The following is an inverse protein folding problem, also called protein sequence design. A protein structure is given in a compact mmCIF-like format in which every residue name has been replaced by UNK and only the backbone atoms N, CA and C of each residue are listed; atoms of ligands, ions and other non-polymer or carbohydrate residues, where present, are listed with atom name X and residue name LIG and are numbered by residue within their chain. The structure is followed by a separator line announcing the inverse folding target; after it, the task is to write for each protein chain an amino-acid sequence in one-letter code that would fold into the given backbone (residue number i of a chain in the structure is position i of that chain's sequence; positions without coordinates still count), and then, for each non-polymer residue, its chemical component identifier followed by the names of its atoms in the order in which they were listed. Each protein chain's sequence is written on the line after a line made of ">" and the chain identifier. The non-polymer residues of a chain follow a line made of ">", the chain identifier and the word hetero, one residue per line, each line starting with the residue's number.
data_IF_455092594234
#
_entry.id   IF_455092594234
#
_cell.length_a   1.000
_cell.length_b   1.000
_cell.length_c   1.000
_cell.angle_alpha   90.00
_cell.angle_beta   90.00
_cell.angle_gamma   90.00
#
_symmetry.space_group_name_H-M   'P 1'
#
loop_
_entity.id
_entity.type
_entity.pdbx_description
1 polymer ?
#
# COMPACT_ATOMS: atom_id res chain seq x y z
N UNK A 1 -86.70 -54.70 20.19
CA UNK A 1 -86.97 -53.61 19.38
C UNK A 1 -86.12 -52.63 19.27
N UNK A 2 -85.22 -52.66 18.23
CA UNK A 2 -84.23 -51.38 17.81
C UNK A 2 -84.27 -50.33 18.33
N UNK A 3 -83.78 -49.09 19.39
CA UNK A 3 -83.69 -47.49 18.66
C UNK A 3 -82.14 -47.40 18.35
N UNK A 4 -81.94 -47.20 17.31
CA UNK A 4 -80.97 -46.85 16.88
C UNK A 4 -80.83 -45.46 17.51
N UNK A 5 -79.84 -44.80 18.19
CA UNK A 5 -79.66 -43.27 18.55
C UNK A 5 -78.85 -42.39 17.26
N UNK A 6 -78.97 -41.56 16.55
CA UNK A 6 -78.64 -40.69 15.71
C UNK A 6 -77.26 -40.34 16.07
N UNK A 7 -76.03 -40.94 15.08
CA UNK A 7 -74.65 -40.57 14.98
C UNK A 7 -74.62 -39.04 15.09
N UNK A 8 -74.68 -38.06 15.60
CA UNK A 8 -73.91 -37.10 15.08
C UNK A 8 -72.43 -37.15 14.64
N UNK A 9 -72.11 -37.48 13.70
CA UNK A 9 -70.99 -37.13 12.58
C UNK A 9 -70.45 -35.72 12.84
N UNK A 10 -69.44 -35.45 13.52
CA UNK A 10 -68.99 -34.12 13.88
C UNK A 10 -67.83 -34.15 13.04
N UNK A 11 -67.65 -34.10 11.92
CA UNK A 11 -66.87 -33.72 10.66
C UNK A 11 -66.05 -32.62 11.20
N UNK A 12 -65.04 -32.44 12.40
CA UNK A 12 -64.01 -31.19 12.12
C UNK A 12 -63.25 -31.48 10.75
N UNK A 13 -63.41 -30.85 9.97
CA UNK A 13 -62.98 -30.45 8.30
C UNK A 13 -61.47 -30.12 9.42
N UNK A 14 -60.70 -31.08 9.49
CA UNK A 14 -59.47 -30.19 10.13
C UNK A 14 -59.05 -29.21 8.40
N UNK A 15 -59.29 -27.91 9.04
CA UNK A 15 -59.02 -27.22 7.74
C UNK A 15 -57.03 -27.13 7.49
N UNK A 16 -56.36 -28.24 7.02
CA UNK A 16 -55.43 -27.87 6.74
C UNK A 16 -55.31 -26.66 5.38
N UNK A 17 -55.12 -25.26 6.08
CA UNK A 17 -54.63 -24.44 5.39
C UNK A 17 -53.29 -24.89 5.07
N UNK A 18 -53.24 -25.47 3.91
CA UNK A 18 -51.77 -25.08 3.77
C UNK A 18 -50.87 -23.90 3.92
N UNK A 19 -49.91 -24.06 5.20
CA UNK A 19 -49.58 -23.09 5.50
C UNK A 19 -48.75 -21.77 4.77
N UNK A 20 -49.67 -20.62 4.83
CA UNK A 20 -48.76 -19.40 3.83
C UNK A 20 -47.92 -19.29 4.35
N UNK A 21 -46.80 -19.51 3.32
CA UNK A 21 -45.44 -18.95 3.40
C UNK A 21 -45.14 -17.30 2.73
N UNK A 22 -44.27 -16.47 3.71
CA UNK A 22 -44.34 -15.25 3.36
C UNK A 22 -42.88 -15.55 3.51
N UNK A 23 -42.04 -14.54 1.97
CA UNK A 23 -40.85 -14.82 1.97
C UNK A 23 -40.62 -12.80 1.98
N UNK A 24 -39.09 -12.79 2.36
CA UNK A 24 -38.36 -11.76 2.65
C UNK A 24 -36.89 -12.17 2.13
N UNK A 25 -36.73 -11.30 0.82
CA UNK A 25 -35.24 -11.06 0.75
C UNK A 25 -34.33 -9.90 0.39
N UNK A 26 -33.43 -9.90 1.29
CA UNK A 26 -32.44 -8.81 1.23
C UNK A 26 -31.54 -8.84 0.10
N UNK A 27 -30.81 -8.47 -0.61
CA UNK A 27 -29.97 -8.62 -1.71
C UNK A 27 -28.82 -8.04 -1.48
N UNK A 28 -28.43 -7.09 -0.08
CA UNK A 28 -27.54 -6.13 0.44
C UNK A 28 -26.86 -5.07 -0.77
N UNK A 29 -27.47 -4.89 -1.40
CA UNK A 29 -27.08 -3.63 -1.94
C UNK A 29 -28.69 -2.34 -2.05
N UNK A 30 -29.41 -3.06 -1.31
CA UNK A 30 -30.53 -1.96 -0.81
C UNK A 30 -31.95 -2.03 -1.02
N UNK A 31 -31.89 -3.19 -2.18
CA UNK A 31 -33.00 -4.02 -2.57
C UNK A 31 -33.75 -5.38 -1.76
N UNK A 32 -35.16 -5.06 -1.94
CA UNK A 32 -35.39 -6.62 -1.43
C UNK A 32 -36.65 -6.72 -2.18
N UNK A 33 -37.14 -8.32 -1.73
CA UNK A 33 -38.16 -8.93 -2.83
C UNK A 33 -39.08 -9.73 -1.83
N UNK A 34 -40.42 -10.10 -2.01
CA UNK A 34 -41.24 -11.01 -1.02
C UNK A 34 -41.47 -11.74 -2.02
N UNK A 35 -41.36 -12.32 -3.22
CA UNK A 35 -41.37 -13.58 -3.88
C UNK A 35 -40.89 -14.15 -3.68
N UNK A 36 -40.91 -15.86 -3.78
CA UNK A 36 -40.80 -17.01 -2.88
C UNK A 36 -39.46 -17.36 -3.75
N UNK A 37 -39.50 -17.34 -4.98
CA UNK A 37 -38.47 -17.25 -6.10
C UNK A 37 -37.64 -16.13 -6.89
N UNK A 38 -37.15 -14.65 -6.25
CA UNK A 38 -37.02 -13.69 -7.17
C UNK A 38 -36.10 -13.68 -7.50
N UNK A 39 -35.88 -13.30 -9.07
CA UNK A 39 -34.58 -13.18 -9.77
C UNK A 39 -34.10 -11.58 -9.42
N UNK A 40 -32.65 -11.45 -9.06
CA UNK A 40 -32.08 -10.07 -8.97
C UNK A 40 -31.14 -10.02 -9.78
N UNK A 41 -31.01 -8.57 -10.33
CA UNK A 41 -29.79 -8.34 -11.12
C UNK A 41 -28.90 -7.00 -10.53
N UNK A 42 -27.67 -7.18 -10.11
CA UNK A 42 -26.63 -5.93 -9.65
C UNK A 42 -26.89 -5.03 -10.49
N UNK A 43 -26.18 -3.71 -10.57
CA UNK A 43 -25.88 -2.97 -11.35
C UNK A 43 -24.63 -3.01 -11.07
N UNK A 44 -23.52 -3.09 -10.28
CA UNK A 44 -21.79 -2.62 -10.06
C UNK A 44 -21.72 -3.58 -9.61
N UNK A 45 -20.23 -4.20 -9.55
CA UNK A 45 -19.56 -5.06 -9.11
C UNK A 45 -19.45 -4.74 -7.61
N UNK A 46 -19.32 -5.72 -6.70
CA UNK A 46 -19.46 -5.86 -5.19
C UNK A 46 -19.54 -7.26 -5.01
N UNK A 47 -19.33 -7.28 -3.18
CA UNK A 47 -19.48 -8.35 -2.66
C UNK A 47 -20.80 -8.29 -1.55
N UNK A 48 -21.95 -9.02 -1.87
CA UNK A 48 -23.07 -8.52 -1.40
C UNK A 48 -23.37 -9.73 -0.54
N UNK A 49 -24.00 -9.55 0.57
CA UNK A 49 -24.41 -10.50 1.39
C UNK A 49 -26.10 -10.72 1.35
N UNK A 50 -26.35 -11.65 0.59
CA UNK A 50 -27.92 -11.90 0.56
C UNK A 50 -28.11 -12.85 1.61
N UNK A 51 -29.60 -12.26 1.78
CA UNK A 51 -29.77 -12.43 3.10
C UNK A 51 -31.57 -12.83 3.01
N UNK A 52 -32.48 -14.46 3.33
CA UNK A 52 -33.30 -14.93 3.21
C UNK A 52 -34.50 -15.09 4.39
N UNK A 53 -35.59 -14.48 4.66
CA UNK A 53 -36.05 -14.89 5.98
C UNK A 53 -37.53 -15.60 5.22
N UNK A 54 -37.88 -16.37 5.85
CA UNK A 54 -39.38 -17.30 5.42
C UNK A 54 -39.79 -16.90 6.99
N UNK A 55 -41.34 -16.83 6.52
CA UNK A 55 -42.24 -16.55 7.79
C UNK A 55 -43.49 -17.49 7.61
N UNK A 56 -44.31 -18.36 8.60
CA UNK A 56 -44.96 -19.10 8.61
C UNK A 56 -46.26 -18.27 9.25
N UNK A 57 -47.57 -17.84 8.66
CA UNK A 57 -48.22 -17.56 9.66
C UNK A 57 -47.66 -16.39 10.82
N UNK A 58 -46.86 -15.30 9.73
CA UNK A 58 -46.20 -14.25 10.56
C UNK A 58 -45.17 -14.49 11.73
N UNK A 59 -44.95 -15.79 11.69
CA UNK A 59 -43.55 -16.40 12.45
C UNK A 59 -42.29 -16.76 11.82
N UNK A 60 -41.05 -16.49 11.97
CA UNK A 60 -40.07 -16.46 11.22
C UNK A 60 -39.61 -18.03 11.17
N UNK A 61 -40.02 -18.89 10.35
CA UNK A 61 -39.37 -20.48 10.18
C UNK A 61 -38.12 -20.68 10.25
N UNK A 62 -37.83 -19.86 8.80
CA UNK A 62 -36.13 -19.93 8.22
C UNK A 62 -35.64 -18.66 8.28
N UNK A 63 -34.02 -18.69 8.15
CA UNK A 63 -33.24 -17.62 7.89
C UNK A 63 -32.19 -18.01 7.09
N UNK A 64 -31.81 -17.74 6.51
CA UNK A 64 -30.22 -17.78 5.00
C UNK A 64 -29.66 -16.69 4.62
N UNK A 65 -28.48 -17.32 5.19
CA UNK A 65 -27.09 -15.73 4.28
C UNK A 65 -26.00 -16.29 3.44
N UNK A 66 -26.01 -15.97 2.15
CA UNK A 66 -25.69 -16.55 0.63
C UNK A 66 -24.50 -14.98 0.47
N UNK A 67 -23.02 -15.47 0.24
CA UNK A 67 -22.23 -14.50 -0.22
C UNK A 67 -21.95 -14.47 -1.58
N UNK A 68 -22.62 -13.40 -2.16
CA UNK A 68 -22.19 -13.09 -4.24
C UNK A 68 -21.30 -11.95 -4.33
N UNK A 69 -19.76 -13.02 -4.67
CA UNK A 69 -18.82 -12.15 -5.17
C UNK A 69 -18.94 -11.74 -6.40
N UNK A 70 -18.92 -10.52 -7.07
CA UNK A 70 -19.24 -9.68 -8.31
C UNK A 70 -17.86 -9.50 -8.57
N UNK A 71 -16.70 -9.17 -7.53
CA UNK A 71 -15.59 -8.40 -7.62
C UNK A 71 -14.73 -9.25 -8.70
N UNK A 72 -13.94 -10.40 -7.91
CA UNK A 72 -12.97 -11.37 -8.04
C UNK A 72 -13.08 -11.93 -9.22
N UNK A 73 -14.36 -12.32 -10.20
CA UNK A 73 -14.51 -12.93 -11.68
C UNK A 73 -14.08 -11.92 -12.17
N UNK A 74 -14.29 -10.45 -12.01
CA UNK A 74 -13.62 -8.89 -13.20
C UNK A 74 -12.72 -9.21 -13.23
N UNK A 75 -11.96 -9.37 -12.21
CA UNK A 75 -10.78 -9.06 -12.40
C UNK A 75 -9.64 -10.56 -12.91
N UNK A 76 -8.36 -9.67 -13.96
CA UNK A 76 -7.80 -10.32 -14.71
C UNK A 76 -6.91 -10.72 -14.51
N UNK A 77 -5.86 -9.69 -14.01
CA UNK A 77 -4.41 -9.58 -13.57
C UNK A 77 -4.32 -8.93 -12.52
N UNK A 78 -3.54 -8.84 -11.58
CA UNK A 78 -2.31 -8.00 -10.53
C UNK A 78 -1.52 -7.92 -10.41
N UNK A 79 -0.11 -7.03 -11.32
CA UNK A 79 1.05 -7.21 -11.57
C UNK A 79 1.56 -6.04 -10.52
N UNK A 80 2.86 -6.15 -10.09
CA UNK A 80 3.49 -5.20 -9.49
C UNK A 80 4.48 -4.38 -10.10
N UNK A 81 4.53 -3.45 -10.68
CA UNK A 81 5.28 -2.38 -11.52
C UNK A 81 6.52 -1.58 -10.95
N UNK A 82 7.57 -2.20 -11.28
CA UNK A 82 9.18 -1.76 -10.47
C UNK A 82 10.15 -1.01 -11.24
N UNK A 83 10.88 -0.38 -11.00
CA UNK A 83 11.90 0.33 -11.48
C UNK A 83 12.99 -0.78 -12.09
N UNK A 84 13.54 -0.53 -13.56
CA UNK A 84 14.09 -1.75 -13.57
C UNK A 84 15.52 -1.84 -12.52
N UNK A 85 16.18 -0.47 -11.46
CA UNK A 85 16.70 -1.23 -10.04
C UNK A 85 16.17 -0.38 -9.29
N UNK A 86 16.41 -0.95 -8.30
CA UNK A 86 16.12 -0.19 -6.74
C UNK A 86 16.96 -0.23 -6.10
N UNK A 87 17.66 1.04 -5.35
CA UNK A 87 19.00 1.21 -4.86
C UNK A 87 18.65 1.54 -3.22
N UNK A 88 19.15 0.86 -2.44
CA UNK A 88 18.80 1.12 -0.99
C UNK A 88 19.20 2.19 -0.75
N UNK A 89 17.95 3.25 0.59
CA UNK A 89 18.17 3.95 1.50
C UNK A 89 17.35 5.26 0.73
N UNK A 90 16.84 4.82 -0.90
CA UNK A 90 16.50 6.26 -2.05
C UNK A 90 14.88 5.56 -2.14
N UNK A 91 14.48 6.75 -2.92
CA UNK A 91 13.08 6.63 -2.64
C UNK A 91 12.69 6.19 -3.87
N UNK A 92 11.81 5.14 -3.39
CA UNK A 92 11.15 4.31 -5.15
C UNK A 92 9.63 4.21 -5.39
N UNK A 93 8.76 4.15 -6.92
CA UNK A 93 7.36 4.23 -7.20
C UNK A 93 7.47 2.86 -6.58
N UNK A 94 6.39 2.10 -6.35
CA UNK A 94 5.91 0.57 -6.39
C UNK A 94 4.68 0.94 -6.80
N UNK A 95 3.83 0.36 -7.79
CA UNK A 95 2.94 0.68 -8.42
C UNK A 95 2.04 -0.65 -8.74
N UNK A 96 0.30 -0.60 -8.31
CA UNK A 96 -0.26 -2.01 -8.47
C UNK A 96 -0.68 -1.25 -9.94
N UNK A 97 -0.59 -2.25 -11.14
CA UNK A 97 -1.37 -2.64 -12.25
C UNK A 97 -2.72 -3.28 -11.99
N UNK A 98 -3.82 -3.38 -11.77
CA UNK A 98 -5.45 -3.83 -12.22
C UNK A 98 -5.27 -4.08 -14.11
N UNK A 99 -5.60 -5.32 -14.21
CA UNK A 99 -6.64 -5.67 -15.44
C UNK A 99 -7.78 -5.92 -14.71
N UNK A 100 -8.69 -5.60 -15.37
CA UNK A 100 -10.02 -6.14 -14.98
C UNK A 100 -11.10 -6.22 -16.37
N UNK A 101 -12.39 -6.96 -16.69
CA UNK A 101 -12.61 -6.77 -17.45
C UNK A 101 -13.81 -6.03 -17.62
N UNK A 102 -14.42 -5.42 -16.24
CA UNK A 102 -14.93 -4.50 -16.42
C UNK A 102 -14.79 -2.81 -15.35
N UNK A 103 -15.01 -2.13 -15.49
CA UNK A 103 -14.41 -0.99 -14.30
C UNK A 103 -15.05 -1.43 -12.91
N UNK A 104 -14.04 -1.51 -11.88
CA UNK A 104 -14.11 -1.93 -10.05
C UNK A 104 -13.89 -0.66 -9.64
N UNK A 105 -14.42 -0.57 -8.56
CA UNK A 105 -14.05 0.52 -7.70
C UNK A 105 -14.12 0.35 -6.69
N UNK A 106 -13.57 1.36 -5.63
CA UNK A 106 -13.56 1.05 -4.37
C UNK A 106 -12.25 -0.10 -4.08
N UNK A 107 -11.70 -0.84 -4.70
CA UNK A 107 -10.69 -1.39 -4.46
C UNK A 107 -9.86 -0.57 -3.80
N UNK A 108 -8.93 -1.64 -2.78
CA UNK A 108 -8.14 -0.98 -1.51
C UNK A 108 -6.72 -1.36 -2.10
N UNK A 109 -5.22 -1.40 -1.86
CA UNK A 109 -4.25 -1.91 -2.03
C UNK A 109 -3.83 -1.78 -0.84
N UNK A 110 -2.98 -3.46 -0.35
CA UNK A 110 -2.37 -3.35 0.73
C UNK A 110 -0.71 -3.78 0.18
N UNK A 111 0.13 -3.41 0.92
CA UNK A 111 1.45 -3.71 0.44
C UNK A 111 2.11 -4.63 1.74
N UNK A 112 2.93 -5.58 1.25
CA UNK A 112 3.89 -5.93 2.13
C UNK A 112 5.24 -6.02 2.19
N UNK A 113 6.39 -6.18 2.50
CA UNK A 113 7.71 -6.44 2.50
C UNK A 113 8.12 -7.50 3.08
N UNK A 114 8.25 -8.82 2.81
CA UNK A 114 8.96 -9.75 3.61
C UNK A 114 7.98 -10.10 5.02
N UNK A 115 6.58 -10.19 4.61
CA UNK A 115 5.64 -10.29 5.11
C UNK A 115 5.23 -9.39 6.29
N UNK A 116 5.88 -8.54 6.25
CA UNK A 116 5.53 -6.98 7.20
C UNK A 116 4.82 -5.89 6.41
N UNK A 117 3.76 -5.91 6.79
CA UNK A 117 2.95 -4.51 5.97
C UNK A 117 3.65 -2.99 6.34
N UNK A 118 3.37 -3.00 4.64
CA UNK A 118 3.83 -1.50 4.59
C UNK A 118 3.06 0.07 4.88
N UNK A 119 1.88 -0.51 5.59
CA UNK A 119 0.62 0.44 6.07
C UNK A 119 -0.88 -0.18 5.87
N UNK A 120 -1.59 0.80 5.66
CA UNK A 120 -3.16 0.18 5.91
C UNK A 120 -3.24 0.23 4.51
N UNK A 121 -4.48 -0.38 4.01
CA UNK A 121 -4.94 -0.65 2.74
C UNK A 121 -5.25 1.03 2.25
N UNK A 122 -4.77 1.12 1.13
CA UNK A 122 -5.13 2.63 0.59
C UNK A 122 -5.79 2.21 -1.16
N UNK A 123 -6.14 3.36 -1.46
CA UNK A 123 -7.59 3.36 -3.14
C UNK A 123 -6.21 3.93 -3.97
N UNK A 124 -4.77 4.38 -3.54
CA UNK A 124 -3.78 4.86 -4.26
C UNK A 124 -3.23 3.70 -4.59
N UNK A 125 -2.86 2.95 -6.05
CA UNK A 125 -2.51 2.17 -6.51
C UNK A 125 -0.80 2.73 -6.70
N UNK A 126 -0.34 3.51 -6.11
CA UNK A 126 1.48 3.23 -5.85
C UNK A 126 1.73 3.83 -4.72
N UNK A 127 2.59 3.34 -4.30
CA UNK A 127 3.27 4.05 -3.14
C UNK A 127 4.91 4.25 -2.86
N UNK A 128 5.17 5.72 -2.88
CA UNK A 128 6.96 5.53 -2.59
C UNK A 128 7.18 5.15 -1.16
N UNK A 129 8.05 4.45 -1.98
CA UNK A 129 8.76 3.56 -0.30
C UNK A 129 10.83 3.68 -0.46
N UNK A 130 10.99 3.74 0.55
CA UNK A 130 12.90 3.95 0.84
C UNK A 130 12.77 2.16 1.57
N UNK A 131 13.69 1.54 0.49
CA UNK A 131 14.02 0.01 1.33
C UNK A 131 15.60 0.26 1.73
N UNK A 132 15.56 0.29 3.40
CA UNK A 132 16.54 0.43 3.96
C UNK A 132 17.70 -0.59 4.12
N UNK A 133 17.49 -1.87 3.36
CA UNK A 133 18.73 -2.80 3.30
C UNK A 133 18.83 -3.31 1.95
N UNK A 134 20.24 -3.60 1.49
CA UNK A 134 19.97 -4.25 -0.13
C UNK A 134 19.82 -5.83 0.21
N UNK A 135 19.59 -6.53 -1.33
CA UNK A 135 19.61 -7.81 -1.05
C UNK A 135 18.41 -8.13 -1.55
N UNK A 136 18.11 -9.46 -1.62
CA UNK A 136 16.54 -9.91 -1.72
C UNK A 136 15.45 -9.46 -0.89
N UNK A 137 14.33 -8.92 -1.40
CA UNK A 137 13.24 -8.98 -0.57
C UNK A 137 12.23 -9.86 -1.49
N UNK A 138 10.92 -9.92 -0.75
CA UNK A 138 10.00 -10.16 -1.23
C UNK A 138 8.61 -9.23 -0.77
N UNK A 139 8.16 -8.50 -2.11
CA UNK A 139 6.89 -7.37 -2.22
C UNK A 139 5.64 -8.41 -2.22
N UNK A 140 5.03 -8.37 -1.57
CA UNK A 140 3.71 -8.96 -2.05
C UNK A 140 2.78 -7.89 -1.93
N UNK A 141 1.57 -8.18 -2.83
CA UNK A 141 0.19 -6.74 -2.90
C UNK A 141 -0.95 -7.47 -2.80
N UNK A 142 -1.71 -6.98 -1.66
CA UNK A 142 -3.32 -7.67 -2.00
C UNK A 142 -4.15 -6.36 -2.61
N UNK A 143 -4.79 -6.74 -3.53
CA UNK A 143 -6.23 -5.83 -3.78
C UNK A 143 -7.11 -6.59 -2.79
N UNK A 144 -7.89 -5.52 -2.31
CA UNK A 144 -9.01 -6.05 -1.06
C UNK A 144 -10.41 -4.73 -1.49
N UNK A 145 -11.63 -5.86 -1.22
CA UNK A 145 -12.91 -5.02 -1.30
C UNK A 145 -13.36 -4.77 0.20
N UNK A 146 -13.41 -3.99 0.49
CA UNK A 146 -13.93 -3.57 2.04
C UNK A 146 -12.53 -4.47 2.52
N UNK A 147 -12.69 -5.24 3.66
CA UNK A 147 -11.77 -6.31 4.71
C UNK A 147 -11.37 -7.70 3.32
N UNK A 148 -12.05 -8.31 2.32
CA UNK A 148 -11.95 -8.86 1.87
C UNK A 148 -10.60 -8.91 0.61
N UNK A 149 -9.62 -9.84 0.72
CA UNK A 149 -8.71 -9.70 -0.11
C UNK A 149 -9.37 -10.44 -1.47
N UNK A 150 -9.61 -10.18 -2.94
CA UNK A 150 -10.01 -10.33 -3.83
C UNK A 150 -9.01 -10.66 -4.97
N UNK A 151 -7.38 -10.17 -5.01
CA UNK A 151 -6.26 -10.75 -5.31
C UNK A 151 -5.72 -10.54 -4.83
N UNK A 152 -4.03 -11.59 -4.95
CA UNK A 152 -2.84 -11.30 -4.36
C UNK A 152 -2.03 -11.64 -5.43
N UNK A 153 -0.97 -10.85 -5.14
CA UNK A 153 0.46 -11.25 -6.03
C UNK A 153 1.59 -10.92 -5.29
N UNK A 154 2.82 -11.87 -5.76
CA UNK A 154 4.01 -11.50 -4.75
C UNK A 154 5.34 -11.44 -5.98
N UNK A 155 6.43 -10.50 -5.66
CA UNK A 155 7.16 -10.71 -6.56
C UNK A 155 8.76 -10.83 -5.49
N UNK A 156 9.71 -11.87 -6.06
CA UNK A 156 11.34 -11.48 -5.12
C UNK A 156 11.98 -10.38 -5.97
N UNK A 157 12.64 -9.35 -5.73
CA UNK A 157 12.92 -8.27 -6.52
C UNK A 157 14.27 -8.52 -5.18
N UNK A 158 15.38 -8.01 -5.90
CA UNK A 158 16.73 -7.36 -5.47
C UNK A 158 17.17 -5.98 -5.28
N UNK A 159 17.49 -5.37 -4.28
CA UNK A 159 17.60 -4.08 -4.19
C UNK A 159 19.05 -3.57 -3.82
N UNK A 160 19.86 -2.91 -4.38
CA UNK A 160 21.38 -3.05 -4.34
C UNK A 160 21.79 -1.78 -3.75
N UNK A 161 22.69 -2.25 -3.29
CA UNK A 161 23.64 -0.65 -2.34
C UNK A 161 24.11 0.39 -2.85
N UNK A 162 23.93 1.22 -2.14
CA UNK A 162 24.26 2.38 -2.81
C UNK A 162 25.51 2.84 -2.62
N UNK A 163 26.22 2.45 -3.93
CA UNK A 163 27.43 2.83 -4.30
C UNK A 163 28.43 4.45 -4.01
N UNK A 164 28.73 4.28 -3.07
CA UNK A 164 29.56 5.12 -3.09
C UNK A 164 30.61 5.85 -4.06
N UNK A 165 29.91 7.05 -4.39
CA UNK A 165 30.81 8.10 -5.40
C UNK A 165 32.07 8.19 -4.86
N UNK A 166 32.77 7.66 -5.11
CA UNK A 166 34.87 7.89 -4.65
C UNK A 166 34.76 8.68 -5.84
N UNK A 167 34.83 10.24 -5.17
CA UNK A 167 35.14 11.50 -5.61
C UNK A 167 36.81 10.85 -6.47
N UNK A 168 36.80 10.66 -7.51
CA UNK A 168 38.34 10.44 -8.34
C UNK A 168 39.41 11.64 -7.70
N UNK A 169 40.41 11.06 -6.62
CA UNK A 169 40.90 11.63 -5.85
C UNK A 169 41.99 12.79 -6.80
N UNK A 170 41.81 14.00 -6.37
CA UNK A 170 42.49 15.07 -6.95
C UNK A 170 43.83 14.37 -6.56
N UNK A 171 44.47 14.25 -8.68
CA UNK A 171 45.51 13.96 -9.36
C UNK A 171 46.59 14.90 -8.70
N UNK A 172 46.98 14.56 -7.21
CA UNK A 172 48.38 15.13 -7.04
C UNK A 172 49.15 14.92 -7.79
N UNK A 173 50.31 15.45 -9.12
CA UNK A 173 50.90 15.04 -10.24
C UNK A 173 52.47 14.95 -9.54
N UNK A 174 53.33 13.95 -9.94
CA UNK A 174 54.46 13.87 -9.13
C UNK A 174 55.58 14.29 -10.35
N UNK A 175 55.92 15.58 -10.78
CA UNK A 175 56.62 15.90 -11.00
C UNK A 175 57.28 17.23 -10.64
N UNK A 176 58.26 17.22 -10.04
CA UNK A 176 59.56 18.02 -10.25
C UNK A 176 60.49 17.40 -9.47
N UNK A 177 61.96 17.16 -10.63
CA UNK A 177 63.10 17.19 -10.95
C UNK A 177 63.92 17.69 -9.84
N UNK A 178 64.82 16.42 -9.48
CA UNK A 178 66.11 16.49 -8.64
C UNK A 178 66.93 17.93 -9.69
N UNK A 179 68.00 18.81 -8.73
CA UNK A 179 69.09 19.63 -8.61
C UNK A 179 69.74 19.20 -7.01
N UNK A 180 71.12 18.81 -7.45
CA UNK A 180 71.84 18.32 -6.37
C UNK A 180 72.86 19.66 -6.06
N UNK A 181 73.52 19.60 -5.67
CA UNK A 181 74.63 20.67 -4.44
C UNK A 181 74.05 21.32 -3.56
N UNK A 182 74.87 21.70 -2.50
CA UNK A 182 75.85 21.64 -1.84
C UNK A 182 76.01 21.26 -0.56
N UNK A 183 77.18 20.64 0.21
CA UNK A 183 77.07 20.79 1.87
C UNK A 183 78.18 21.85 2.60
N UNK A 184 77.64 22.48 3.36
CA UNK A 184 78.30 23.48 4.08
C UNK A 184 78.18 23.89 5.24
N UNK A 185 79.21 24.24 6.41
CA UNK A 185 79.39 24.57 7.36
C UNK A 185 78.42 25.47 8.39
N UNK A 186 78.36 25.11 9.71
CA UNK A 186 78.51 26.11 10.69
C UNK A 186 79.07 27.48 10.80
N UNK A 187 77.84 27.97 11.86
CA UNK A 187 78.49 28.58 12.88
C UNK A 187 77.95 30.02 13.17
N UNK A 188 77.37 30.72 14.37
CA UNK A 188 77.80 31.78 15.09
C UNK A 188 77.57 33.51 14.72
N UNK A 189 76.58 33.96 14.61
CA UNK A 189 77.00 35.13 15.77
C UNK A 189 76.22 36.00 16.17
N UNK A 190 75.72 36.45 17.17
CA UNK A 190 74.99 37.64 17.77
C UNK A 190 75.31 38.41 18.49
N UNK A 191 75.08 40.07 18.90
CA UNK A 191 73.66 41.31 18.36
C UNK A 191 74.47 42.47 18.46
N UNK A 192 73.97 43.47 18.23
CA UNK A 192 72.97 44.37 19.31
C UNK A 192 71.78 45.31 18.58
N UNK A 193 70.62 44.97 19.03
CA UNK A 193 70.32 45.99 19.68
C UNK A 193 69.65 47.96 19.00
N UNK A 194 68.52 47.57 19.09
CA UNK A 194 67.94 48.72 19.37
C UNK A 194 66.87 48.67 19.47
N UNK A 195 66.32 49.29 21.29
CA UNK A 195 65.07 49.22 21.51
C UNK A 195 64.49 50.96 21.47
N UNK A 196 63.25 50.73 21.62
CA UNK A 196 62.11 51.53 22.32
C UNK A 196 60.73 51.05 22.19
N UNK A 197 60.10 50.91 23.63
CA UNK A 197 59.43 51.31 24.73
C UNK A 197 58.53 51.55 24.74
N UNK A 198 57.12 50.42 24.94
CA UNK A 198 56.39 50.24 25.57
C UNK A 198 55.14 51.37 26.29
N UNK A 199 54.15 51.50 26.53
CA UNK A 199 53.24 50.38 26.85
C UNK A 199 51.62 50.62 25.67
N UNK A 200 50.73 50.00 26.25
CA UNK A 200 49.72 49.70 27.23
C UNK A 200 48.65 48.83 26.92
N UNK A 201 47.83 48.14 27.75
CA UNK A 201 47.10 47.18 27.85
C UNK A 201 45.81 47.31 27.45
N UNK A 202 45.20 46.29 26.88
CA UNK A 202 43.70 45.62 27.93
C UNK A 202 43.87 44.14 27.15
N UNK A 203 44.01 43.18 28.24
CA UNK A 203 43.73 42.10 28.51
C UNK A 203 42.20 41.91 28.47
N UNK A 204 41.82 40.50 27.79
CA UNK A 204 40.93 39.68 27.68
C UNK A 204 40.70 38.61 26.96
N UNK A 205 40.74 37.36 27.87
CA UNK A 205 40.49 36.01 27.03
C UNK A 205 39.36 35.82 27.77
N UNK A 206 38.57 34.02 27.31
CA UNK A 206 38.06 33.50 26.95
C UNK A 206 36.78 33.16 26.26
N UNK A 207 36.42 32.40 25.38
CA UNK A 207 35.99 31.11 25.69
C UNK A 207 34.32 30.67 24.80
N UNK A 208 34.05 30.15 24.49
CA UNK A 208 33.05 29.04 24.13
C UNK A 208 31.56 28.50 24.31
N UNK A 209 31.06 27.86 23.46
CA UNK A 209 29.19 27.91 23.76
C UNK A 209 28.93 27.35 22.88
N UNK A 210 28.35 26.18 22.79
CA UNK A 210 27.47 25.39 21.83
C UNK A 210 26.22 26.14 20.67
N UNK A 211 25.53 25.32 20.22
CA UNK A 211 24.05 25.27 19.21
C UNK A 211 23.83 25.87 18.08
N UNK A 212 23.31 24.95 17.20
CA UNK A 212 22.61 24.09 16.71
C UNK A 212 21.23 24.40 15.78
N UNK A 213 21.33 23.73 15.06
CA UNK A 213 20.25 23.94 14.17
C UNK A 213 18.88 24.41 14.20
N UNK A 214 18.33 24.93 13.08
CA UNK A 214 17.87 24.54 11.72
C UNK A 214 16.45 25.03 11.05
N UNK A 215 16.19 24.65 9.66
CA UNK A 215 14.94 24.46 9.51
C UNK A 215 14.12 25.49 8.64
N UNK A 216 15.10 25.54 7.10
CA UNK A 216 13.85 26.12 6.52
C UNK A 216 13.23 25.55 5.54
N UNK A 217 11.68 25.36 5.08
CA UNK A 217 11.09 24.45 4.51
C UNK A 217 10.85 25.00 2.79
N UNK A 218 10.88 23.89 2.11
CA UNK A 218 10.71 24.69 0.57
C UNK A 218 9.73 23.58 0.07
N UNK A 219 8.54 24.09 -0.12
CA UNK A 219 7.60 23.22 -0.95
C UNK A 219 7.81 22.77 -2.26
N UNK A 220 7.74 21.40 -2.82
CA UNK A 220 8.46 20.92 -3.89
C UNK A 220 6.86 20.37 -4.38
N UNK A 221 6.19 20.62 -5.79
CA UNK A 221 5.09 20.12 -6.09
C UNK A 221 6.08 19.21 -6.90
N UNK A 222 5.27 18.01 -6.96
CA UNK A 222 5.64 16.91 -7.87
C UNK A 222 3.94 16.46 -9.07
N UNK A 223 4.67 16.31 -10.34
CA UNK A 223 3.57 16.34 -11.67
C UNK A 223 3.05 15.43 -11.35
N UNK A 224 1.28 15.18 -11.61
CA UNK A 224 1.00 14.28 -12.01
C UNK A 224 1.18 14.25 -13.72
N UNK A 225 1.63 12.46 -13.68
CA UNK A 225 1.96 11.75 -15.05
C UNK A 225 1.05 10.55 -15.11
N UNK A 226 0.00 10.98 -15.81
CA UNK A 226 -1.29 9.71 -16.15
C UNK A 226 -0.45 8.87 -17.26
N UNK A 227 -0.62 7.70 -17.25
CA UNK A 227 0.03 7.11 -18.37
C UNK A 227 -1.67 6.19 -18.58
N UNK A 228 -2.13 6.33 -20.16
CA UNK A 228 -2.81 5.03 -20.43
C UNK A 228 -2.43 4.25 -21.59
N UNK A 229 -2.40 2.89 -21.16
CA UNK A 229 -1.91 1.93 -21.48
C UNK A 229 -2.65 1.57 -22.36
N UNK A 230 -2.41 1.66 -24.14
CA UNK A 230 -3.66 1.56 -24.75
C UNK A 230 -2.79 0.59 -25.83
N UNK A 231 -2.98 -0.77 -25.04
CA UNK A 231 -2.66 -2.34 -25.73
C UNK A 231 -2.79 -2.13 -27.35
N UNK A 232 -1.68 -2.52 -27.90
CA UNK A 232 -1.76 -3.20 -29.89
C UNK A 232 -2.08 -3.97 -30.21
N UNK A 233 -2.97 -4.06 -30.43
CA UNK A 233 -3.80 -5.47 -31.10
C UNK A 233 -2.75 -6.10 -32.23
N UNK A 234 -1.74 -6.49 -32.27
CA UNK A 234 -1.60 -7.49 -33.82
C UNK A 234 -2.26 -8.30 -34.20
N UNK A 235 -2.66 -8.31 -35.09
CA UNK A 235 -3.53 -9.83 -35.98
C UNK A 235 -2.87 -9.83 -37.51
N UNK A 236 -2.35 -11.37 -37.48
CA UNK A 236 -2.21 -11.97 -38.88
C UNK A 236 -3.41 -11.40 -39.60
#
# INVERSE_FOLDING_TARGET
>A
MKKLLPILLFMFAAHLSAAQLDYFWDFGDGTISNLAEPEHQYKAAGIYTVKREVYQNGILVMKSEQVVDLVTPKIVALEIALPSQIIAKQGTEISALLTTSEPIEMLKYQWFLDEESLGDAVQEAALEYVFERSGKHMLKLHALWGATIVKSTEIELEVVQESDNIEPGDGTDPDDGNKGTDPDDGNSVTPPDNGNKVPDNSDKSPNHGEGDSGGGGSLGIVSLFWLLCLIRRRRK
#
